data_IF_265675457762
#
_entry.id   IF_265675457762
#
_cell.length_a   1.000
_cell.length_b   1.000
_cell.length_c   1.000
_cell.angle_alpha   90.00
_cell.angle_beta   90.00
_cell.angle_gamma   90.00
#
_symmetry.space_group_name_H-M   'P 1'
#
loop_
_entity.id
_entity.type
_entity.pdbx_description
1 polymer ?
#
# COMPACT_ATOMS: atom_id res chain seq x y z
N UNK A 1 34.20 -19.02 -20.04
CA UNK A 1 33.63 -18.86 -18.72
C UNK A 1 32.12 -17.75 -19.38
N UNK A 2 31.06 -18.57 -19.21
CA UNK A 2 30.20 -18.33 -19.32
C UNK A 2 28.65 -19.05 -18.98
N UNK A 3 28.43 -19.38 -17.35
CA UNK A 3 27.16 -19.68 -17.09
C UNK A 3 26.16 -18.61 -18.16
N UNK A 4 25.38 -19.93 -18.81
CA UNK A 4 23.99 -19.37 -19.59
C UNK A 4 22.84 -20.15 -18.78
N UNK A 5 22.90 -18.48 -17.99
CA UNK A 5 21.78 -19.00 -17.23
C UNK A 5 20.14 -18.39 -17.52
N UNK A 6 19.67 -19.95 -18.31
CA UNK A 6 18.63 -19.33 -18.80
C UNK A 6 17.35 -19.39 -17.85
N UNK A 7 17.02 -18.46 -17.71
CA UNK A 7 15.69 -17.91 -17.22
C UNK A 7 14.93 -18.98 -17.08
N UNK A 8 14.30 -19.74 -15.91
CA UNK A 8 13.04 -20.98 -16.31
C UNK A 8 11.72 -19.85 -16.38
N UNK A 9 10.99 -20.45 -17.33
CA UNK A 9 9.61 -20.42 -17.34
C UNK A 9 8.84 -21.00 -16.73
N UNK A 10 8.18 -20.49 -15.48
CA UNK A 10 7.30 -21.50 -14.75
C UNK A 10 5.60 -20.91 -14.47
N UNK A 11 5.04 -21.42 -15.51
CA UNK A 11 4.02 -21.13 -15.70
C UNK A 11 2.90 -21.08 -14.43
N UNK A 12 3.03 -21.97 -13.43
CA UNK A 12 2.34 -22.05 -12.06
C UNK A 12 2.63 -20.94 -11.28
N UNK A 13 4.06 -20.16 -11.14
CA UNK A 13 4.52 -19.12 -10.69
C UNK A 13 3.70 -17.82 -11.31
N UNK A 14 3.88 -17.95 -12.41
CA UNK A 14 3.22 -16.98 -13.09
C UNK A 14 1.31 -16.95 -12.80
N UNK A 15 1.05 -17.72 -12.92
CA UNK A 15 -0.20 -18.09 -12.70
C UNK A 15 -0.47 -17.40 -11.72
N UNK A 16 -0.23 -18.02 -10.73
CA UNK A 16 -0.34 -17.77 -9.25
C UNK A 16 -0.42 -16.28 -9.19
N UNK A 17 0.98 -15.80 -8.57
CA UNK A 17 1.02 -14.22 -9.07
C UNK A 17 -0.02 -13.12 -9.83
N UNK A 18 -0.38 -14.23 -10.86
CA UNK A 18 -1.27 -13.26 -11.53
C UNK A 18 -2.56 -13.47 -10.52
N UNK A 19 -2.83 -14.65 -9.85
CA UNK A 19 -4.42 -14.47 -9.21
C UNK A 19 -4.21 -13.76 -8.01
N UNK A 20 -2.80 -13.26 -7.50
CA UNK A 20 -2.02 -12.35 -6.39
C UNK A 20 -2.75 -10.97 -6.88
N UNK A 21 -2.11 -10.72 -8.14
CA UNK A 21 -2.66 -9.22 -8.65
C UNK A 21 -3.65 -8.88 -8.74
N UNK A 22 -4.58 -10.15 -9.30
CA UNK A 22 -6.02 -9.68 -9.23
C UNK A 22 -6.87 -9.57 -8.05
N UNK A 23 -5.88 -10.11 -6.61
CA UNK A 23 -6.56 -10.10 -5.65
C UNK A 23 -6.06 -8.83 -4.88
N UNK A 24 -5.64 -8.63 -5.77
CA UNK A 24 -4.56 -7.12 -4.76
C UNK A 24 -5.19 -5.88 -5.36
N UNK A 25 -6.10 -5.46 -6.73
CA UNK A 25 -6.51 -4.84 -7.33
C UNK A 25 -7.92 -4.80 -6.95
N UNK A 26 -8.52 -5.84 -6.51
CA UNK A 26 -10.00 -6.17 -5.52
C UNK A 26 -10.27 -6.03 -4.66
N UNK A 27 -8.94 -5.75 -3.23
CA UNK A 27 -8.77 -5.58 -2.39
C UNK A 27 -8.49 -4.16 -2.18
N UNK A 28 -7.79 -3.47 -3.08
CA UNK A 28 -7.60 -2.21 -3.30
C UNK A 28 -9.17 -1.16 -3.49
N UNK A 29 -9.51 -2.04 -4.38
CA UNK A 29 -10.48 -1.11 -5.22
C UNK A 29 -12.16 -1.54 -3.52
N UNK A 30 -12.08 -2.13 -3.17
CA UNK A 30 -12.92 -2.42 -2.09
C UNK A 30 -12.36 -1.42 -0.56
N UNK A 31 -10.97 -0.99 -0.42
CA UNK A 31 -10.88 -0.11 0.35
C UNK A 31 -10.45 -0.99 1.98
N UNK A 32 -10.20 -2.07 1.08
CA UNK A 32 -10.28 -3.25 2.30
C UNK A 32 -8.41 -3.11 2.88
N UNK A 33 -7.99 -2.54 3.21
CA UNK A 33 -6.67 -1.98 3.82
C UNK A 33 -6.18 -3.41 4.10
N UNK A 34 -6.46 -4.02 5.45
CA UNK A 34 -6.05 -5.22 5.88
C UNK A 34 -6.04 -6.25 4.91
N UNK A 35 -6.61 -6.62 3.78
CA UNK A 35 -6.62 -7.45 3.11
C UNK A 35 -5.30 -7.26 1.78
N UNK A 36 -5.18 -6.05 1.31
CA UNK A 36 -4.63 -5.12 0.39
C UNK A 36 -2.52 -5.34 1.35
N UNK A 37 -2.48 -5.09 2.52
CA UNK A 37 -1.33 -5.72 3.27
C UNK A 37 -0.96 -7.14 2.65
N UNK A 38 -2.11 -7.99 3.76
CA UNK A 38 -1.56 -9.60 3.29
C UNK A 38 -1.08 -9.81 2.08
N UNK A 39 -1.71 -9.24 1.43
CA UNK A 39 -2.11 -9.97 -0.34
C UNK A 39 -0.08 -9.23 -0.69
N UNK A 40 -0.26 -8.27 -0.04
CA UNK A 40 1.44 -7.47 -0.60
C UNK A 40 2.57 -8.72 0.02
N UNK A 41 2.31 -8.66 1.22
CA UNK A 41 3.35 -9.96 1.76
C UNK A 41 3.39 -11.18 1.21
N UNK A 42 2.06 -11.71 0.32
CA UNK A 42 2.68 -12.68 -0.34
C UNK A 42 2.44 -12.91 -1.55
N UNK A 43 2.39 -11.42 -2.67
CA UNK A 43 3.39 -11.05 -3.36
C UNK A 43 4.74 -11.21 -3.28
N UNK A 44 5.28 -10.51 -2.25
CA UNK A 44 6.49 -10.53 -1.96
C UNK A 44 7.15 -11.72 -1.56
N UNK A 45 6.58 -12.67 -1.25
CA UNK A 45 6.95 -14.21 -0.67
C UNK A 45 7.17 -14.86 -2.46
N UNK A 46 6.41 -14.61 -3.01
CA UNK A 46 6.03 -15.21 -4.79
C UNK A 46 7.19 -14.44 -5.24
N UNK A 47 7.54 -13.10 -5.20
CA UNK A 47 8.83 -12.62 -5.78
C UNK A 47 9.94 -12.81 -5.55
N UNK A 48 10.19 -13.58 -3.96
CA UNK A 48 11.53 -14.02 -3.63
C UNK A 48 11.60 -15.34 -3.99
N UNK A 49 10.53 -16.05 -4.16
CA UNK A 49 10.88 -17.59 -4.90
C UNK A 49 11.17 -17.35 -6.43
N UNK A 50 10.27 -16.37 -7.55
CA UNK A 50 10.47 -15.85 -8.70
C UNK A 50 12.51 -15.53 -8.79
N UNK A 51 12.75 -14.51 -7.77
CA UNK A 51 14.13 -14.41 -7.97
C UNK A 51 14.75 -15.50 -7.40
N UNK A 52 14.72 -16.53 -6.87
CA UNK A 52 15.60 -17.29 -5.86
C UNK A 52 15.81 -18.46 -6.84
N UNK A 53 14.47 -18.77 -7.77
CA UNK A 53 14.68 -19.86 -8.96
C UNK A 53 15.23 -19.51 -10.30
N UNK A 54 15.13 -18.32 -10.19
CA UNK A 54 15.10 -17.71 -11.57
C UNK A 54 14.27 -17.72 -12.40
N UNK A 55 13.52 -17.10 -12.48
CA UNK A 55 12.07 -17.44 -13.33
C UNK A 55 11.76 -16.08 -13.81
N UNK A 56 11.86 -16.24 -15.25
CA UNK A 56 11.48 -15.17 -15.85
C UNK A 56 9.99 -14.91 -15.72
N UNK A 57 9.50 -13.36 -15.60
CA UNK A 57 8.57 -13.31 -15.33
C UNK A 57 8.06 -12.50 -16.62
N UNK A 58 6.66 -12.56 -17.46
CA UNK A 58 6.50 -11.67 -18.59
C UNK A 58 6.73 -9.95 -18.25
N UNK A 59 7.03 -9.51 -19.13
CA UNK A 59 6.90 -7.58 -19.12
C UNK A 59 5.99 -7.44 -18.66
N UNK A 60 4.52 -7.62 -19.32
CA UNK A 60 3.63 -7.01 -18.79
C UNK A 60 3.01 -7.36 -17.83
N UNK A 61 3.10 -8.26 -17.20
CA UNK A 61 2.83 -8.73 -15.52
C UNK A 61 3.64 -8.49 -14.36
N UNK A 62 5.13 -7.79 -14.93
CA UNK A 62 5.49 -6.91 -14.01
C UNK A 62 5.21 -5.36 -14.45
N UNK A 63 4.97 -4.88 -15.41
CA UNK A 63 4.54 -3.71 -15.63
C UNK A 63 3.36 -3.20 -14.90
N UNK A 64 2.07 -4.63 -14.63
CA UNK A 64 0.56 -4.34 -13.87
C UNK A 64 1.04 -4.20 -12.86
N UNK A 65 2.21 -5.00 -12.14
CA UNK A 65 2.44 -5.03 -10.51
C UNK A 65 2.54 -3.69 -10.21
N UNK A 66 3.70 -3.16 -11.25
CA UNK A 66 4.28 -2.03 -10.89
C UNK A 66 3.02 -0.90 -10.80
N UNK A 67 2.49 -0.57 -11.81
CA UNK A 67 1.42 0.52 -12.31
C UNK A 67 0.23 0.57 -10.90
N UNK A 68 0.16 -1.28 -10.37
CA UNK A 68 -0.94 -1.02 -9.34
C UNK A 68 -0.38 -0.79 -7.63
N UNK A 69 1.08 -0.97 -7.70
CA UNK A 69 2.28 -0.34 -6.71
C UNK A 69 2.25 0.86 -6.45
N UNK A 70 2.50 2.08 -7.72
CA UNK A 70 2.27 3.10 -7.64
C UNK A 70 0.74 3.88 -7.54
N UNK A 71 -0.51 3.12 -7.86
CA UNK A 71 -1.62 3.56 -7.58
C UNK A 71 -1.65 3.67 -5.64
N UNK A 72 -1.71 2.35 -5.60
CA UNK A 72 -1.46 2.09 -3.66
C UNK A 72 -1.32 3.15 -2.80
N UNK A 73 0.55 3.30 -3.45
CA UNK A 73 1.26 4.19 -2.81
C UNK A 73 0.62 5.97 -3.02
N UNK A 74 -0.06 6.37 -4.08
CA UNK A 74 -0.77 7.48 -4.25
C UNK A 74 -1.89 8.00 -3.42
N UNK A 75 -2.80 6.60 -3.18
CA UNK A 75 -3.74 6.68 -2.15
C UNK A 75 -3.35 6.83 -1.00
N UNK A 76 -2.09 5.95 -0.56
CA UNK A 76 -1.50 6.07 0.70
C UNK A 76 -1.34 7.47 1.20
N UNK A 77 -0.31 8.50 0.11
CA UNK A 77 0.30 9.17 0.18
C UNK A 77 -0.86 10.29 0.73
N UNK A 78 -2.25 10.55 0.17
CA UNK A 78 -3.14 11.34 -0.15
C UNK A 78 -4.16 11.07 1.20
N UNK A 79 -4.46 9.67 1.62
CA UNK A 79 -5.09 9.19 2.88
C UNK A 79 -4.34 9.75 4.16
N UNK A 80 -2.87 9.82 3.92
CA UNK A 80 -1.54 10.49 5.12
C UNK A 80 -1.66 11.74 5.02
N UNK A 81 -1.96 12.43 4.28
CA UNK A 81 -2.04 13.68 4.38
C UNK A 81 -3.27 14.53 4.51
N UNK A 82 -4.46 13.65 4.19
CA UNK A 82 -5.51 14.09 4.71
C UNK A 82 -5.93 13.92 6.26
N UNK A 83 -5.20 12.68 6.58
CA UNK A 83 -5.55 12.74 8.54
C UNK A 83 -4.44 13.41 8.71
N UNK A 84 -3.58 13.70 8.87
CA UNK A 84 -2.64 14.82 9.27
C UNK A 84 -3.05 16.38 8.88
N UNK A 85 -3.76 16.94 8.17
CA UNK A 85 -4.82 17.96 7.88
C UNK A 85 -6.18 18.04 8.68
N UNK A 86 -7.01 16.95 8.93
CA UNK A 86 -7.63 16.65 9.71
C UNK A 86 -7.09 16.85 11.38
N UNK A 87 -6.15 15.93 11.83
CA UNK A 87 -5.04 15.60 12.95
C UNK A 87 -5.00 17.83 13.14
N UNK A 88 -4.31 18.22 12.56
CA UNK A 88 -4.34 19.74 13.07
C UNK A 88 -5.43 20.45 13.14
N UNK A 89 -6.39 19.91 12.36
CA UNK A 89 -7.73 20.92 12.78
C UNK A 89 -8.23 20.28 13.86
N UNK A 90 -8.54 18.75 14.18
CA UNK A 90 -9.15 19.14 15.93
C UNK A 90 -8.31 19.60 16.76
N UNK A 91 -6.59 19.68 16.52
CA UNK A 91 -6.18 20.30 17.62
C UNK A 91 -6.45 22.05 17.94
N UNK A 92 -6.32 22.47 16.50
CA UNK A 92 -6.52 24.03 16.61
C UNK A 92 -8.16 24.23 17.31
N UNK A 93 -9.41 23.25 16.76
CA UNK A 93 -10.41 23.35 17.76
C UNK A 93 -10.32 23.21 19.44
N UNK A 94 -9.57 21.99 19.52
CA UNK A 94 -9.50 21.51 21.04
C UNK A 94 -8.61 22.79 21.51
N UNK A 95 -7.85 23.65 21.57
CA UNK A 95 -6.96 25.16 22.05
C UNK A 95 -7.73 25.82 21.90
N UNK A 96 -8.84 25.98 21.14
CA UNK A 96 -9.65 26.82 21.29
C UNK A 96 -11.00 27.18 22.00
N UNK A 97 -11.42 25.94 22.15
CA UNK A 97 -12.22 25.70 23.27
C UNK A 97 -11.71 25.50 24.74
N UNK A 98 -10.27 25.16 24.83
CA UNK A 98 -9.45 25.46 26.22
C UNK A 98 -9.65 26.97 26.52
N UNK A 99 -9.48 27.60 25.20
CA UNK A 99 -9.11 29.13 25.70
C UNK A 99 -10.41 29.60 25.89
N UNK A 100 -11.34 29.20 25.33
CA UNK A 100 -12.88 29.46 25.37
C UNK A 100 -13.37 29.20 26.97
N UNK A 101 -12.98 27.98 27.18
CA UNK A 101 -13.34 27.99 28.87
C UNK A 101 -12.38 28.85 29.94
N UNK A 102 -11.29 29.04 29.78
CA UNK A 102 -10.59 29.44 30.45
C UNK A 102 -10.77 30.99 30.57
N UNK A 103 -11.13 32.21 29.34
CA UNK A 103 -11.92 33.21 29.39
C UNK A 103 -13.18 32.87 30.49
N UNK A 104 -14.27 32.15 29.86
CA UNK A 104 -15.15 31.94 31.19
C UNK A 104 -15.38 32.02 32.64
N UNK A 105 -13.84 30.93 33.19
CA UNK A 105 -13.63 31.07 34.00
C UNK A 105 -13.04 32.29 35.21
N UNK A 106 -12.48 32.91 34.22
CA UNK A 106 -11.44 33.50 34.80
C UNK A 106 -12.28 35.49 34.41
N UNK A 107 -13.76 35.32 34.02
CA UNK A 107 -14.69 36.65 33.94
C UNK A 107 -15.96 36.31 35.35
N UNK A 108 -15.67 35.13 35.54
CA UNK A 108 -16.66 34.83 37.16
C UNK A 108 -15.96 35.09 38.45
N UNK A 109 -14.74 35.94 38.79
CA UNK A 109 -14.02 36.26 39.57
C UNK A 109 -14.04 38.04 40.07
#
# INVERSE_FOLDING_TARGET
MLPSDACKNDPMISAHLLALEESLREAFRNKDINRVIALDEAVQEELKAVQREQIALPKDQVERLKALYELIRDDCSRRRNELSEKLKGMRKQRNAMDAYHHCQTAGLQ
#
